data_IF_434401090663
#
_entry.id   IF_434401090663
#
_cell.length_a   1.000
_cell.length_b   1.000
_cell.length_c   1.000
_cell.angle_alpha   90.00
_cell.angle_beta   90.00
_cell.angle_gamma   90.00
#
_symmetry.space_group_name_H-M   'P 1'
#
loop_
_entity.id
_entity.type
_entity.pdbx_description
1 polymer ?
#
# COMPACT_ATOMS: atom_id res chain seq x y z
N UNK A 1 33.89 -40.07 37.59
CA UNK A 1 33.02 -40.66 36.98
C UNK A 1 32.61 -39.13 36.33
N UNK A 2 33.20 -38.85 35.26
CA UNK A 2 32.89 -37.74 34.95
C UNK A 2 32.08 -37.79 33.60
N UNK A 3 30.95 -36.79 33.58
CA UNK A 3 30.17 -36.87 32.04
C UNK A 3 30.84 -36.04 31.09
N UNK A 4 30.79 -36.88 30.00
CA UNK A 4 30.95 -35.60 28.73
C UNK A 4 29.69 -35.75 28.00
N UNK A 5 30.08 -34.63 26.75
CA UNK A 5 29.26 -34.06 25.77
C UNK A 5 28.12 -33.07 26.25
N UNK A 6 28.33 -31.34 25.59
CA UNK A 6 28.80 -31.06 24.78
C UNK A 6 27.75 -31.72 23.37
N UNK A 7 26.57 -30.74 23.65
CA UNK A 7 25.78 -30.64 22.22
C UNK A 7 25.61 -28.97 22.97
N UNK A 8 26.16 -27.75 22.80
CA UNK A 8 25.31 -26.81 21.31
C UNK A 8 23.75 -26.97 20.84
N UNK A 9 23.79 -26.61 22.00
CA UNK A 9 21.88 -26.44 21.36
C UNK A 9 21.94 -25.22 20.33
N UNK A 10 22.00 -25.83 19.34
CA UNK A 10 22.04 -24.64 18.20
C UNK A 10 21.32 -23.58 18.51
N UNK A 11 22.26 -22.57 18.54
CA UNK A 11 22.43 -21.29 17.60
C UNK A 11 20.91 -21.46 16.30
N UNK A 12 19.89 -21.02 16.86
CA UNK A 12 19.17 -20.48 15.76
C UNK A 12 19.15 -18.69 16.01
N UNK A 13 19.67 -18.37 14.86
CA UNK A 13 20.17 -16.48 15.20
C UNK A 13 19.01 -15.66 15.47
N UNK A 14 17.67 -16.40 15.29
CA UNK A 14 16.61 -15.60 15.56
C UNK A 14 15.80 -15.45 16.57
N UNK A 15 15.90 -15.36 17.76
CA UNK A 15 15.30 -15.59 18.66
C UNK A 15 14.30 -14.48 18.56
N UNK A 16 13.24 -14.62 18.28
CA UNK A 16 11.83 -13.62 18.63
C UNK A 16 12.02 -13.20 19.95
N UNK A 17 12.16 -11.97 20.64
CA UNK A 17 12.05 -11.43 21.65
C UNK A 17 11.17 -11.80 22.40
N UNK A 18 11.40 -12.49 23.82
CA UNK A 18 9.98 -12.90 24.64
C UNK A 18 9.27 -11.77 25.30
N UNK A 19 9.55 -10.63 24.93
CA UNK A 19 9.14 -9.25 25.22
C UNK A 19 7.01 -9.39 25.13
N UNK A 20 6.39 -9.67 25.41
CA UNK A 20 4.76 -9.28 25.65
C UNK A 20 4.69 -8.50 24.13
N UNK A 21 5.39 -7.43 23.72
CA UNK A 21 4.82 -6.54 22.52
C UNK A 21 6.39 -6.17 21.41
N UNK A 22 5.96 -6.52 20.47
CA UNK A 22 7.34 -6.28 19.38
C UNK A 22 8.42 -5.38 19.95
N UNK A 23 9.54 -5.56 19.52
CA UNK A 23 10.65 -4.78 19.86
C UNK A 23 10.64 -3.07 19.62
N UNK A 24 9.66 -2.98 18.35
CA UNK A 24 9.65 -1.59 17.97
C UNK A 24 8.67 -0.45 19.69
N UNK A 25 7.79 -1.77 19.94
CA UNK A 25 7.09 -0.90 21.29
C UNK A 25 7.65 -1.82 22.44
N UNK A 26 8.03 -2.12 22.81
CA UNK A 26 9.00 -2.03 24.31
C UNK A 26 8.72 -1.59 25.14
N UNK A 27 7.96 -1.78 26.36
CA UNK A 27 7.25 -0.74 26.96
C UNK A 27 6.23 0.41 27.11
N UNK A 28 5.94 0.21 25.62
CA UNK A 28 4.85 1.25 25.56
C UNK A 28 3.65 -0.17 24.53
N UNK A 29 2.29 0.33 25.46
CA UNK A 29 1.54 -0.64 25.00
C UNK A 29 0.80 0.46 24.67
N UNK A 30 0.36 1.62 24.57
CA UNK A 30 -0.46 2.81 23.90
C UNK A 30 0.32 2.68 22.68
N UNK A 31 1.21 3.10 22.56
CA UNK A 31 1.92 3.21 20.97
C UNK A 31 1.30 1.83 20.26
N UNK A 32 1.88 0.59 20.68
CA UNK A 32 1.66 -0.43 19.63
C UNK A 32 -0.12 -0.64 19.28
N UNK A 33 -0.77 -0.41 20.91
CA UNK A 33 -2.49 -0.60 19.78
C UNK A 33 -3.04 0.89 19.50
N UNK A 34 -2.18 2.06 19.40
CA UNK A 34 -2.56 3.48 18.49
C UNK A 34 -2.07 2.47 17.36
N UNK A 35 -1.06 2.22 17.05
CA UNK A 35 -0.20 1.77 15.57
C UNK A 35 -1.23 0.42 14.89
N UNK A 36 -1.61 -0.27 15.82
CA UNK A 36 -2.15 -1.08 15.44
C UNK A 36 -3.45 -0.65 14.65
N UNK A 37 -4.54 0.09 15.53
CA UNK A 37 -5.87 0.37 15.70
C UNK A 37 -5.70 1.64 14.30
N UNK A 38 -4.45 2.74 13.69
CA UNK A 38 -4.63 3.55 12.80
C UNK A 38 -4.06 2.73 11.83
N UNK A 39 -3.21 1.30 11.54
CA UNK A 39 -2.93 0.74 10.19
C UNK A 39 -3.92 0.12 9.79
N UNK A 40 -4.93 -0.35 10.87
CA UNK A 40 -5.48 -1.51 10.75
C UNK A 40 -7.48 -0.85 9.99
N UNK A 41 -7.07 0.55 11.02
CA UNK A 41 -8.53 1.86 10.36
C UNK A 41 -7.88 2.00 8.62
N UNK A 42 -6.59 2.19 8.17
CA UNK A 42 -6.20 3.11 7.06
C UNK A 42 -6.88 1.41 6.13
N UNK A 43 -6.61 1.02 6.96
CA UNK A 43 -6.57 -1.06 6.12
C UNK A 43 -8.03 -1.22 5.46
N UNK A 44 -8.52 -0.82 6.41
CA UNK A 44 -9.70 -1.15 6.13
C UNK A 44 -10.85 0.03 5.37
N UNK A 45 -10.23 1.34 5.67
CA UNK A 45 -10.87 2.07 4.61
C UNK A 45 -10.01 2.40 3.36
N UNK A 46 -9.21 1.83 3.43
CA UNK A 46 -8.55 1.80 1.46
C UNK A 46 -8.90 0.78 0.59
N UNK A 47 -9.60 -0.30 1.47
CA UNK A 47 -10.12 -1.80 0.90
C UNK A 47 -11.95 -1.69 0.39
N UNK A 48 -12.16 -0.48 1.83
CA UNK A 48 -13.58 -0.19 1.37
C UNK A 48 -13.81 0.93 0.33
N UNK A 49 -12.50 1.43 -0.05
CA UNK A 49 -12.78 2.36 -1.27
C UNK A 49 -12.20 1.34 -2.49
N UNK A 50 -11.35 0.72 -2.54
CA UNK A 50 -11.23 -0.08 -3.87
C UNK A 50 -12.56 -0.80 -4.38
N UNK A 51 -13.51 -1.44 -2.98
CA UNK A 51 -14.46 -2.30 -2.98
C UNK A 51 -15.50 -1.49 -3.60
N UNK A 52 -15.61 -0.56 -3.40
CA UNK A 52 -16.83 0.32 -3.65
C UNK A 52 -16.64 0.93 -5.36
N UNK A 53 -15.30 1.04 -6.03
CA UNK A 53 -14.74 1.02 -7.36
C UNK A 53 -14.96 -0.08 -8.08
N UNK A 54 -14.50 -1.21 -7.37
CA UNK A 54 -14.92 -2.68 -8.28
C UNK A 54 -16.52 -2.93 -8.16
N UNK A 55 -17.14 -2.79 -7.25
CA UNK A 55 -18.86 -3.39 -7.42
C UNK A 55 -19.94 -2.08 -8.13
N UNK A 56 -19.12 -1.16 -7.88
CA UNK A 56 -19.82 0.78 -8.90
C UNK A 56 -20.81 0.13 -9.88
N UNK A 57 -19.97 -0.66 -11.14
CA UNK A 57 -20.61 -1.19 -12.00
C UNK A 57 -21.73 -2.13 -12.13
N UNK A 58 -21.75 -3.41 -10.96
CA UNK A 58 -22.69 -4.07 -10.22
C UNK A 58 -23.69 -3.51 -9.58
N UNK A 59 -23.32 -2.21 -8.84
CA UNK A 59 -24.53 -1.57 -7.94
C UNK A 59 -25.03 -0.55 -9.25
N UNK A 60 -24.49 -0.28 -10.00
CA UNK A 60 -25.69 0.60 -10.88
C UNK A 60 -26.73 -0.01 -11.36
N UNK A 61 -26.20 -1.43 -12.13
CA UNK A 61 -26.99 -2.49 -12.22
C UNK A 61 -28.22 -2.93 -11.52
N UNK A 62 -27.65 -3.04 -10.39
CA UNK A 62 -28.81 -3.71 -9.36
C UNK A 62 -29.66 -2.20 -9.36
N UNK A 63 -29.31 -1.13 -9.13
CA UNK A 63 -30.17 0.14 -8.74
C UNK A 63 -31.24 0.32 -10.08
N UNK A 64 -30.85 -0.06 -11.26
CA UNK A 64 -31.68 -0.05 -12.56
C UNK A 64 -32.71 -1.11 -12.79
N UNK A 65 -32.36 -2.27 -12.05
CA UNK A 65 -33.15 -2.73 -12.23
C UNK A 65 -33.95 -2.59 -11.19
N UNK A 66 -34.02 -2.26 -10.15
CA UNK A 66 -35.21 -1.84 -8.91
C UNK A 66 -36.22 -0.27 -8.65
N UNK A 67 -35.36 0.95 -9.58
CA UNK A 67 -35.66 1.82 -9.68
C UNK A 67 -36.62 1.79 -11.17
N UNK A 68 -35.90 1.40 -12.25
CA UNK A 68 -37.02 0.93 -13.43
C UNK A 68 -37.05 1.96 -14.46
N UNK A 69 -37.96 2.18 -14.90
CA UNK A 69 -38.52 3.20 -15.93
C UNK A 69 -38.16 4.54 -15.33
N UNK A 70 -37.17 5.45 -15.57
CA UNK A 70 -36.30 6.78 -14.76
C UNK A 70 -35.13 7.09 -14.26
N UNK A 71 -34.64 5.22 -14.01
CA UNK A 71 -33.22 5.67 -14.17
C UNK A 71 -32.41 5.95 -14.91
N UNK A 72 -31.32 7.15 -15.04
CA UNK A 72 -31.08 7.34 -16.16
C UNK A 72 -29.33 6.86 -15.77
N UNK A 73 -28.79 5.73 -16.49
CA UNK A 73 -27.52 5.22 -15.81
C UNK A 73 -26.45 6.31 -16.67
N UNK A 74 -25.10 6.50 -15.39
CA UNK A 74 -24.32 7.33 -15.45
C UNK A 74 -23.69 6.66 -16.31
N UNK A 75 -22.75 7.14 -17.65
CA UNK A 75 -21.83 7.11 -18.33
C UNK A 75 -20.71 6.19 -17.71
N UNK A 76 -20.95 4.90 -18.82
CA UNK A 76 -19.13 4.56 -18.07
C UNK A 76 -18.03 5.42 -18.22
N UNK A 77 -17.21 5.68 -17.10
CA UNK A 77 -16.25 6.51 -16.68
C UNK A 77 -15.08 5.52 -17.34
N UNK A 78 -14.76 6.17 -18.63
CA UNK A 78 -13.38 5.45 -19.32
C UNK A 78 -11.87 5.51 -18.68
N UNK A 79 -11.00 4.67 -18.67
CA UNK A 79 -9.65 5.12 -18.48
C UNK A 79 -9.03 6.05 -18.75
N UNK A 80 -9.50 6.83 -20.31
CA UNK A 80 -8.57 7.90 -20.77
C UNK A 80 -9.90 9.03 -20.80
N UNK A 81 -10.47 9.55 -19.56
CA UNK A 81 -11.10 10.77 -18.97
C UNK A 81 -10.13 11.24 -17.75
N UNK A 82 -9.87 12.52 -17.72
CA UNK A 82 -9.90 12.79 -16.91
C UNK A 82 -10.16 12.11 -15.46
N UNK A 83 -11.28 12.40 -15.23
CA UNK A 83 -12.14 11.44 -14.10
C UNK A 83 -11.53 9.91 -14.13
N UNK A 84 -11.11 9.40 -14.87
CA UNK A 84 -10.80 7.71 -14.93
C UNK A 84 -9.56 7.68 -14.43
N UNK A 85 -8.63 9.28 -14.85
CA UNK A 85 -7.58 9.28 -14.64
C UNK A 85 -7.04 9.16 -13.19
N UNK A 86 -7.55 10.08 -12.67
CA UNK A 86 -7.49 10.64 -11.33
C UNK A 86 -8.16 9.70 -10.26
N UNK A 87 -9.48 8.80 -11.13
CA UNK A 87 -10.02 7.29 -9.83
C UNK A 87 -8.61 6.32 -10.03
N UNK A 88 -8.00 6.41 -11.23
CA UNK A 88 -7.16 5.21 -11.68
C UNK A 88 -5.81 5.71 -10.50
N UNK A 89 -5.27 6.68 -10.62
CA UNK A 89 -4.27 7.23 -9.29
C UNK A 89 -4.35 7.10 -8.11
N UNK A 90 -5.52 7.34 -7.33
CA UNK A 90 -6.40 7.02 -6.22
C UNK A 90 -6.31 5.78 -5.66
N UNK A 91 -6.80 4.88 -6.67
CA UNK A 91 -6.99 3.26 -6.36
C UNK A 91 -5.12 3.01 -6.27
N UNK A 92 -4.49 3.24 -6.72
CA UNK A 92 -3.07 2.66 -6.80
C UNK A 92 -2.85 3.15 -5.73
N UNK A 93 -2.51 4.25 -5.22
CA UNK A 93 -2.47 5.18 -4.16
C UNK A 93 -3.22 3.76 -3.01
N UNK A 94 -4.24 3.27 -2.60
CA UNK A 94 -5.05 2.59 -2.05
C UNK A 94 -4.38 1.17 -1.61
N UNK A 95 -4.15 0.63 -3.13
CA UNK A 95 -3.66 0.05 -2.97
C UNK A 95 -1.95 -0.08 -2.35
N UNK A 96 -1.53 0.65 -2.90
CA UNK A 96 0.15 0.86 -1.79
C UNK A 96 -0.32 0.43 -0.39
N UNK A 97 -1.01 2.04 -0.06
CA UNK A 97 -1.48 1.32 1.29
C UNK A 97 -1.77 0.52 2.16
N UNK A 98 -2.39 -0.53 1.10
CA UNK A 98 -2.81 -1.85 1.94
C UNK A 98 -1.69 -2.85 1.59
N UNK A 99 -0.75 -2.80 0.40
CA UNK A 99 0.19 -3.83 0.50
C UNK A 99 1.20 -3.39 1.78
N UNK A 100 1.69 -2.17 2.12
CA UNK A 100 2.16 -1.93 3.01
C UNK A 100 2.09 -2.17 4.74
N UNK A 101 0.57 -1.52 4.69
CA UNK A 101 0.40 -1.68 5.84
C UNK A 101 -0.12 -2.98 6.13
N UNK A 102 -0.57 -4.21 5.20
CA UNK A 102 -1.19 -5.42 5.55
C UNK A 102 -0.39 -5.99 6.28
N UNK A 103 0.72 -6.34 5.84
CA UNK A 103 2.11 -7.29 6.47
C UNK A 103 2.14 -6.63 7.56
N UNK A 104 2.43 -5.28 8.10
CA UNK A 104 2.40 -5.16 9.56
C UNK A 104 1.40 -5.22 10.45
N UNK A 105 0.16 -4.91 9.75
CA UNK A 105 -1.10 -5.47 10.85
C UNK A 105 -0.85 -6.97 10.99
N UNK A 106 -0.85 -7.83 10.03
CA UNK A 106 -0.74 -9.29 10.24
C UNK A 106 0.45 -9.69 11.12
N UNK A 107 1.74 -9.29 11.18
CA UNK A 107 2.39 -9.34 12.20
C UNK A 107 2.23 -8.65 13.45
N UNK A 108 1.60 -7.59 13.34
CA UNK A 108 1.18 -7.15 15.18
C UNK A 108 0.14 -7.74 15.52
N UNK A 109 -1.16 -8.09 14.79
CA UNK A 109 -2.18 -8.96 15.30
C UNK A 109 -1.54 -10.31 15.48
N UNK A 110 -0.52 -10.91 15.04
CA UNK A 110 -0.20 -12.39 15.13
C UNK A 110 1.40 -12.39 16.37
N UNK A 111 1.40 -11.22 16.82
CA UNK A 111 2.53 -11.55 17.60
C UNK A 111 2.54 -11.95 18.58
N UNK A 112 3.06 -13.09 18.72
CA UNK A 112 2.98 -14.64 20.17
C UNK A 112 2.01 -15.29 20.10
N UNK A 113 1.12 -15.10 18.59
CA UNK A 113 0.49 -16.08 18.75
C UNK A 113 0.84 -17.15 18.13
N UNK A 114 1.85 -17.23 17.28
CA UNK A 114 2.36 -18.02 16.01
C UNK A 114 3.38 -18.83 16.52
N UNK A 115 4.10 -20.02 15.90
CA UNK A 115 5.14 -20.51 16.49
C UNK A 115 6.72 -19.25 15.32
N UNK A 116 7.69 -19.45 16.25
CA UNK A 116 8.43 -18.88 15.21
C UNK A 116 8.95 -18.94 14.15
N UNK A 117 8.46 -20.18 13.44
CA UNK A 117 9.01 -20.33 11.95
C UNK A 117 8.08 -19.41 11.44
N UNK A 118 6.69 -19.51 11.86
CA UNK A 118 5.46 -18.99 11.00
C UNK A 118 5.67 -17.36 11.15
N UNK A 119 6.42 -16.58 12.24
CA UNK A 119 6.91 -15.18 12.79
C UNK A 119 8.11 -15.17 11.35
N UNK A 120 8.28 -15.76 11.36
CA UNK A 120 9.54 -15.34 10.75
C UNK A 120 9.17 -15.53 8.99
N UNK A 121 8.17 -16.30 8.43
CA UNK A 121 7.89 -16.14 7.11
C UNK A 121 6.58 -15.27 7.05
N UNK A 122 6.10 -14.26 8.15
CA UNK A 122 5.25 -13.14 8.47
C UNK A 122 5.83 -11.88 8.13
N UNK A 123 7.11 -11.51 8.91
CA UNK A 123 8.61 -10.80 8.80
C UNK A 123 8.97 -10.93 6.96
N UNK A 124 9.35 -12.07 6.71
CA UNK A 124 9.61 -12.09 5.34
C UNK A 124 8.36 -11.77 4.55
N UNK A 125 7.36 -11.81 4.50
CA UNK A 125 6.11 -11.70 3.45
C UNK A 125 5.83 -10.15 3.47
N UNK A 126 6.03 -9.66 5.04
CA UNK A 126 5.58 -7.95 5.47
C UNK A 126 6.93 -7.17 4.33
N UNK A 127 8.35 -7.71 4.55
CA UNK A 127 9.19 -6.97 3.37
C UNK A 127 9.05 -7.40 1.94
N UNK A 128 8.55 -8.07 1.75
CA UNK A 128 8.02 -8.46 0.42
C UNK A 128 7.07 -7.72 -0.42
N UNK A 129 6.17 -7.38 0.74
CA UNK A 129 5.20 -6.64 0.33
C UNK A 129 5.40 -5.00 0.84
N UNK A 130 6.27 -4.67 1.20
CA UNK A 130 6.45 -3.52 1.23
C UNK A 130 7.55 -2.81 -0.27
N UNK A 131 8.33 -4.22 -0.11
CA UNK A 131 9.34 -3.86 -1.73
C UNK A 131 7.90 -3.55 -2.52
N UNK A 132 7.02 -4.75 -3.13
CA UNK A 132 5.85 -4.93 -4.05
C UNK A 132 5.40 -3.32 -4.00
N UNK A 133 5.55 -2.83 -2.97
CA UNK A 133 5.00 -0.95 -2.73
C UNK A 133 5.00 0.10 -3.98
N UNK A 134 5.93 -0.39 -4.76
CA UNK A 134 6.82 0.48 -5.19
C UNK A 134 5.67 0.36 -6.49
N UNK A 135 5.52 -1.01 -7.11
CA UNK A 135 5.11 -1.20 -8.47
C UNK A 135 3.86 -0.28 -8.03
N UNK A 136 2.50 -0.19 -7.44
CA UNK A 136 1.21 0.69 -7.49
C UNK A 136 1.75 1.98 -6.99
N UNK A 137 2.76 2.64 -6.34
CA UNK A 137 3.40 3.85 -6.20
C UNK A 137 3.86 4.22 -7.20
N UNK A 138 4.51 3.75 -8.40
CA UNK A 138 5.17 4.60 -9.67
C UNK A 138 3.77 4.28 -10.81
N UNK A 139 2.96 3.39 -10.76
CA UNK A 139 1.73 3.54 -11.95
C UNK A 139 1.40 4.32 -11.17
N UNK A 140 1.10 4.78 -9.99
CA UNK A 140 0.07 6.05 -9.52
C UNK A 140 0.94 7.02 -9.58
N UNK A 141 2.27 7.32 -9.90
CA UNK A 141 2.81 8.23 -10.50
C UNK A 141 2.87 8.68 -12.35
N UNK A 142 3.45 8.02 -12.74
CA UNK A 142 2.60 8.02 -14.02
C UNK A 142 1.45 7.86 -14.74
N UNK A 143 0.23 7.82 -13.82
CA UNK A 143 -1.01 8.13 -14.09
C UNK A 143 -1.35 9.43 -13.32
N UNK A 144 -0.84 9.77 -12.35
CA UNK A 144 -0.83 11.18 -11.90
C UNK A 144 0.21 12.40 -12.95
N UNK A 145 1.08 12.14 -13.87
CA UNK A 145 1.58 12.73 -14.88
C UNK A 145 0.62 13.23 -15.89
N UNK A 146 0.07 11.92 -15.96
CA UNK A 146 -1.05 11.92 -17.47
C UNK A 146 -2.25 12.65 -16.84
N UNK A 147 -2.72 12.67 -15.76
CA UNK A 147 -3.62 13.01 -15.22
C UNK A 147 -3.11 14.68 -15.37
N UNK A 148 -2.58 14.71 -15.12
CA UNK A 148 -1.83 16.86 -14.89
C UNK A 148 -1.40 17.54 -16.01
N UNK A 149 -1.28 16.48 -17.10
CA UNK A 149 -1.52 16.88 -19.05
C UNK A 149 -2.65 16.91 -19.04
N UNK A 150 -3.99 16.38 -18.41
CA UNK A 150 -5.14 16.17 -18.95
C UNK A 150 -5.99 17.03 -18.51
N UNK A 151 -5.60 17.61 -17.26
CA UNK A 151 -6.39 19.22 -16.60
C UNK A 151 -6.25 20.75 -17.13
N UNK A 152 -5.41 20.68 -17.62
CA UNK A 152 -5.18 21.95 -18.59
C UNK A 152 -6.10 21.66 -19.82
N UNK A 153 -5.76 21.03 -20.36
CA UNK A 153 -7.23 20.34 -21.73
C UNK A 153 -8.57 20.30 -21.82
N UNK A 154 -8.77 19.49 -19.89
CA UNK A 154 -10.39 19.58 -19.88
C UNK A 154 -10.76 21.06 -19.20
N UNK A 155 -10.24 21.76 -18.95
CA UNK A 155 -10.55 23.50 -18.43
C UNK A 155 -11.06 24.15 -19.93
N UNK A 156 -10.21 23.84 -21.28
CA UNK A 156 -10.21 24.40 -21.94
C UNK A 156 -11.49 24.18 -23.15
N UNK A 157 -12.01 23.25 -22.73
CA UNK A 157 -12.99 22.41 -23.56
C UNK A 157 -12.58 21.21 -24.31
N UNK A 158 -13.92 20.41 -24.72
CA UNK A 158 -13.55 18.88 -25.21
C UNK A 158 -12.98 18.05 -24.57
N UNK A 159 -14.23 16.94 -24.31
CA UNK A 159 -14.11 15.63 -23.50
C UNK A 159 -13.20 15.09 -24.43
N UNK A 160 -12.10 15.35 -25.23
CA UNK A 160 -10.75 14.73 -26.00
C UNK A 160 -10.40 13.32 -25.15
N UNK A 161 -10.30 12.59 -25.64
CA UNK A 161 -9.15 11.34 -24.62
C UNK A 161 -7.86 12.02 -24.53
N UNK A 162 -7.77 11.74 -23.36
CA UNK A 162 -6.42 12.44 -23.10
C UNK A 162 -5.00 11.49 -23.37
N UNK A 163 -4.08 12.07 -24.29
CA UNK A 163 -3.28 11.59 -24.64
C UNK A 163 -1.95 11.29 -23.77
N UNK A 164 -1.38 9.99 -23.75
CA UNK A 164 -0.44 9.30 -23.01
C UNK A 164 0.69 10.51 -22.61
N UNK A 165 1.58 10.46 -21.51
CA UNK A 165 2.55 11.74 -21.25
C UNK A 165 3.81 11.69 -21.79
N UNK A 166 4.32 12.29 -23.12
CA UNK A 166 5.69 12.78 -22.85
C UNK A 166 6.83 12.17 -21.76
N UNK A 167 7.86 11.68 -22.37
CA UNK A 167 8.63 11.02 -21.74
C UNK A 167 9.48 11.95 -21.16
N UNK A 168 9.44 13.34 -21.48
CA UNK A 168 10.87 14.14 -21.51
C UNK A 168 9.94 15.29 -19.91
N UNK A 169 8.58 15.23 -19.63
CA UNK A 169 8.08 15.28 -18.58
C UNK A 169 8.36 14.50 -17.50
N UNK A 170 8.08 13.00 -17.77
CA UNK A 170 8.59 12.09 -16.95
C UNK A 170 9.40 12.11 -16.13
N UNK A 171 10.70 12.23 -17.07
CA UNK A 171 12.20 12.82 -16.37
C UNK A 171 12.15 13.45 -15.32
N UNK A 172 11.74 14.65 -16.19
CA UNK A 172 11.84 16.15 -14.77
C UNK A 172 11.05 15.62 -13.45
N UNK A 173 10.04 14.96 -13.49
CA UNK A 173 9.20 15.00 -12.05
C UNK A 173 10.14 13.48 -11.78
N UNK A 174 10.41 12.42 -12.38
CA UNK A 174 11.27 11.29 -11.86
C UNK A 174 12.84 12.03 -11.37
N UNK A 175 12.68 13.09 -11.62
CA UNK A 175 14.13 13.69 -10.70
C UNK A 175 13.66 13.75 -9.48
N UNK A 176 12.57 14.37 -8.63
CA UNK A 176 12.00 14.93 -7.74
C UNK A 176 11.88 13.44 -6.84
N UNK A 177 11.14 12.51 -7.37
CA UNK A 177 11.01 11.06 -6.97
C UNK A 177 12.25 10.29 -6.55
N UNK A 178 12.81 10.74 -7.35
CA UNK A 178 14.47 10.39 -7.22
C UNK A 178 15.38 10.82 -6.10
N UNK A 179 15.24 12.18 -6.14
CA UNK A 179 15.89 12.86 -4.65
C UNK A 179 15.01 12.56 -3.08
N UNK A 180 13.54 12.48 -3.35
CA UNK A 180 13.08 11.91 -1.78
C UNK A 180 13.30 9.96 -1.71
N UNK A 181 13.26 9.75 -2.71
CA UNK A 181 14.06 7.92 -2.86
C UNK A 181 15.28 8.11 -2.26
N UNK A 182 16.20 8.92 -2.47
CA UNK A 182 17.53 9.07 -1.95
C UNK A 182 17.64 9.67 -0.73
N UNK A 183 16.84 10.53 -0.28
CA UNK A 183 16.65 11.02 1.10
C UNK A 183 16.50 9.99 1.88
N UNK A 184 15.08 8.99 1.62
CA UNK A 184 14.42 8.39 1.79
C UNK A 184 16.21 7.35 2.74
N UNK A 185 16.06 6.51 1.14
CA UNK A 185 17.72 5.71 1.36
C UNK A 185 18.76 6.27 2.31
N UNK A 186 19.07 7.31 2.41
CA UNK A 186 20.04 7.80 3.33
C UNK A 186 19.42 7.93 4.51
N UNK A 187 18.04 8.34 4.99
CA UNK A 187 17.92 8.10 6.54
C UNK A 187 17.68 6.36 6.75
N UNK A 188 17.43 5.67 5.84
CA UNK A 188 17.11 4.48 6.19
C UNK A 188 18.96 3.61 6.66
N UNK A 189 19.59 3.75 5.76
CA UNK A 189 21.33 3.48 6.09
C UNK A 189 21.53 3.87 7.17
N UNK A 190 21.33 5.56 6.91
CA UNK A 190 22.29 5.95 8.90
C UNK A 190 21.06 5.33 9.74
N UNK A 191 20.06 4.66 10.12
CA UNK A 191 19.34 4.35 10.86
C UNK A 191 19.88 2.67 11.04
N UNK A 192 20.27 2.07 9.75
CA UNK A 192 20.78 0.61 9.48
C UNK A 192 22.19 0.62 10.08
N UNK A 193 23.09 1.55 10.62
CA UNK A 193 24.47 2.04 10.57
C UNK A 193 24.42 2.17 12.81
N UNK A 194 23.51 2.54 13.33
CA UNK A 194 23.18 2.56 14.45
C UNK A 194 22.79 1.52 15.00
#
# INVERSE_FOLDING_TARGET
MAPPSIAAADLMPHHVPLSALPPSFEGNAWAYAFALFGLTLVSFLSLKKLLSVLTEARRERAIERKVGVGFTRRPAILFWTPLGLFRWKISCLYVCILMGASGDVLVMLLWREVSARTMEFLLAFDRALDGATIVPFMLAFMIGEWSDQAIPHALIRVNEAVRPPKWDRVKGSVGMTGLIGFIALGVTIGKAWK
#
